data_IF_386266646416
#
_entry.id   IF_386266646416
#
_cell.length_a   1.000
_cell.length_b   1.000
_cell.length_c   1.000
_cell.angle_alpha   90.00
_cell.angle_beta   90.00
_cell.angle_gamma   90.00
#
_symmetry.space_group_name_H-M   'P 1'
#
loop_
_entity.id
_entity.type
_entity.pdbx_description
1 polymer ?
#
# COMPACT_ATOMS: atom_id res chain seq x y z
N UNK A 1 -18.14 -22.65 4.48
CA UNK A 1 -18.07 -22.28 6.20
C UNK A 1 -16.82 -23.00 6.56
N UNK A 2 -16.07 -22.56 7.75
CA UNK A 2 -14.29 -23.26 7.69
C UNK A 2 -13.67 -22.70 6.83
N UNK A 3 -13.62 -21.07 6.69
CA UNK A 3 -12.03 -20.52 6.07
C UNK A 3 -12.00 -19.26 6.59
N UNK A 4 -11.73 -19.20 7.79
CA UNK A 4 -11.10 -18.29 8.79
C UNK A 4 -9.96 -18.89 10.05
N UNK A 5 -9.03 -18.63 10.10
CA UNK A 5 -8.31 -18.60 11.00
C UNK A 5 -6.76 -19.24 10.18
N UNK A 6 -6.00 -18.36 9.55
CA UNK A 6 -4.66 -18.00 8.85
C UNK A 6 -4.10 -16.97 8.70
N UNK A 7 -5.05 -15.81 9.14
CA UNK A 7 -4.66 -14.76 8.23
C UNK A 7 -3.20 -13.95 9.00
N UNK A 8 -2.34 -14.39 10.30
CA UNK A 8 -1.03 -14.00 10.56
C UNK A 8 -0.24 -15.27 10.62
N UNK A 9 0.68 -15.46 10.15
CA UNK A 9 1.39 -16.58 10.40
C UNK A 9 2.77 -16.35 11.57
N UNK A 10 2.62 -17.00 12.70
CA UNK A 10 3.29 -16.42 13.85
C UNK A 10 4.88 -16.01 13.72
N UNK A 11 5.17 -16.42 12.09
CA UNK A 11 6.91 -15.92 11.84
C UNK A 11 6.69 -14.40 11.37
N UNK A 12 5.93 -14.00 11.40
CA UNK A 12 5.74 -12.57 10.40
C UNK A 12 5.46 -11.70 11.60
N UNK A 13 4.75 -11.73 12.80
CA UNK A 13 5.00 -10.91 13.96
C UNK A 13 5.95 -10.19 14.22
N UNK A 14 6.74 -10.85 14.99
CA UNK A 14 8.46 -10.97 15.33
C UNK A 14 9.22 -9.45 14.20
N UNK A 15 9.34 -9.56 13.35
CA UNK A 15 9.98 -8.83 12.42
C UNK A 15 8.76 -7.73 12.23
N UNK A 16 8.00 -7.50 12.05
CA UNK A 16 7.12 -6.97 12.08
C UNK A 16 7.51 -5.49 13.40
N UNK A 17 6.83 -6.61 14.60
CA UNK A 17 6.97 -5.66 15.74
C UNK A 17 8.74 -5.46 15.47
N UNK A 18 9.21 -6.14 15.46
CA UNK A 18 10.72 -5.08 15.49
C UNK A 18 11.32 -3.71 14.69
N UNK A 19 10.59 -4.35 13.20
CA UNK A 19 10.68 -2.81 12.24
C UNK A 19 10.00 -1.72 13.23
N UNK A 20 8.13 -1.45 13.73
CA UNK A 20 8.23 -0.60 13.96
C UNK A 20 8.77 -0.28 15.25
N UNK A 21 9.74 -0.94 15.80
CA UNK A 21 10.15 -0.10 16.85
C UNK A 21 11.55 0.25 16.78
N UNK A 22 12.21 -0.16 16.23
CA UNK A 22 13.26 0.45 15.10
C UNK A 22 12.84 1.74 14.68
N UNK A 23 11.48 2.05 13.42
CA UNK A 23 10.85 2.85 12.87
C UNK A 23 10.65 4.47 13.77
N UNK A 24 10.04 3.68 14.75
CA UNK A 24 9.28 4.61 15.49
C UNK A 24 9.80 4.66 16.86
N UNK A 25 9.90 3.94 17.66
CA UNK A 25 11.11 4.07 18.83
C UNK A 25 9.86 3.52 19.94
N UNK A 26 8.43 2.94 19.38
CA UNK A 26 7.61 2.00 20.37
C UNK A 26 6.27 1.45 19.39
N UNK A 27 6.11 0.91 19.68
CA UNK A 27 4.64 -0.01 19.41
C UNK A 27 3.18 0.56 19.66
N UNK A 28 2.95 1.10 18.33
CA UNK A 28 1.49 1.81 18.62
C UNK A 28 0.66 0.71 17.84
N UNK A 29 -0.70 0.45 18.41
CA UNK A 29 -1.26 -0.89 18.08
C UNK A 29 -1.70 -0.49 16.07
N UNK A 30 -2.53 0.92 16.46
CA UNK A 30 -2.85 0.64 14.99
C UNK A 30 -1.71 0.83 13.90
N UNK A 31 -0.64 1.36 14.20
CA UNK A 31 0.24 1.32 13.33
C UNK A 31 0.71 -0.43 13.12
N UNK A 32 0.63 -1.30 13.88
CA UNK A 32 0.81 -2.77 13.60
C UNK A 32 -0.38 -3.20 13.06
N UNK A 33 -1.79 -3.14 13.17
CA UNK A 33 -2.57 -3.08 12.48
C UNK A 33 -2.52 -3.38 11.12
N UNK A 34 -2.47 -1.91 10.49
CA UNK A 34 -1.99 -1.25 9.51
C UNK A 34 -0.56 -2.17 8.38
N UNK A 35 0.45 -1.86 9.63
CA UNK A 35 1.58 -2.79 8.93
C UNK A 35 1.31 -3.98 8.28
N UNK A 36 0.25 -5.03 9.63
CA UNK A 36 0.46 -5.75 9.48
C UNK A 36 -1.32 -6.31 7.79
N UNK A 37 -1.65 -5.15 7.48
CA UNK A 37 -2.62 -5.50 6.38
C UNK A 37 -4.23 -5.71 7.66
N UNK A 38 -4.52 -5.64 8.90
CA UNK A 38 -5.35 -5.90 9.49
C UNK A 38 -6.19 -4.53 9.27
N UNK A 39 -5.84 -3.50 9.15
CA UNK A 39 -6.60 -2.23 8.75
C UNK A 39 -6.00 -1.84 7.65
N UNK A 40 -7.13 -1.12 6.74
CA UNK A 40 -7.06 -0.40 5.67
C UNK A 40 -6.77 1.05 6.21
N UNK A 41 -5.65 1.66 5.34
CA UNK A 41 -5.46 3.07 5.73
C UNK A 41 -6.42 4.26 5.93
N UNK A 42 -7.19 3.72 4.50
CA UNK A 42 -8.74 4.59 4.02
C UNK A 42 -9.77 4.78 5.46
N UNK A 43 -10.02 3.17 6.08
CA UNK A 43 -10.80 3.29 6.72
C UNK A 43 -10.16 3.83 8.27
N UNK A 44 -9.10 3.70 8.13
CA UNK A 44 -7.98 4.65 9.80
C UNK A 44 -8.35 5.72 9.91
N UNK A 45 -7.73 6.81 8.11
CA UNK A 45 -7.99 8.02 7.71
C UNK A 45 -9.39 8.27 8.17
N UNK A 46 -10.68 7.94 7.81
CA UNK A 46 -11.58 8.12 7.92
C UNK A 46 -12.32 8.06 9.04
N UNK A 47 -12.06 7.27 10.27
CA UNK A 47 -12.25 7.02 11.63
C UNK A 47 -11.48 7.92 12.11
N UNK A 48 -9.95 8.33 11.96
CA UNK A 48 -9.74 9.64 12.72
C UNK A 48 -10.01 10.84 11.97
N UNK A 49 -10.47 11.02 11.53
CA UNK A 49 -11.61 12.22 10.48
C UNK A 49 -12.67 12.17 10.73
N UNK A 50 -13.44 11.20 11.64
CA UNK A 50 -14.60 11.43 11.86
C UNK A 50 -16.27 10.92 11.32
N UNK A 51 -15.49 10.51 9.82
CA UNK A 51 -16.19 10.02 8.98
C UNK A 51 -17.00 8.67 9.46
N UNK A 52 -16.17 7.88 10.20
CA UNK A 52 -16.71 6.55 10.52
C UNK A 52 -16.58 6.59 11.89
N UNK A 53 -17.77 6.19 12.38
CA UNK A 53 -17.58 6.10 14.34
C UNK A 53 -16.89 5.36 15.10
N UNK A 54 -16.71 4.12 14.63
CA UNK A 54 -16.08 2.55 15.11
C UNK A 54 -14.91 2.01 14.30
N UNK A 55 -14.05 1.66 14.36
CA UNK A 55 -13.02 0.85 13.76
C UNK A 55 -13.03 -0.43 13.50
N UNK A 56 -13.44 -1.24 14.66
CA UNK A 56 -13.63 -2.36 14.94
C UNK A 56 -14.56 -3.09 13.75
N UNK A 57 -15.62 -2.59 13.01
CA UNK A 57 -16.52 -3.05 11.70
C UNK A 57 -15.71 -3.04 10.38
N UNK A 58 -14.61 -2.40 10.17
CA UNK A 58 -13.40 -2.32 9.33
C UNK A 58 -12.30 -3.56 9.16
N UNK A 59 -11.94 -4.07 10.39
CA UNK A 59 -10.97 -4.80 10.41
C UNK A 59 -10.88 -6.02 10.04
N UNK A 60 -9.81 -6.48 9.17
CA UNK A 60 -9.85 -8.06 7.94
C UNK A 60 -10.09 -9.03 8.78
N UNK A 61 -9.80 -9.00 10.24
CA UNK A 61 -9.83 -10.65 10.80
C UNK A 61 -11.02 -10.45 12.08
N UNK A 62 -11.31 -11.07 12.61
CA UNK A 62 -12.86 -11.10 14.03
C UNK A 62 -11.84 -10.39 15.15
N UNK A 63 -12.67 -9.44 16.05
CA UNK A 63 -12.33 -8.54 16.31
C UNK A 63 -10.87 -9.58 17.99
N UNK A 64 -11.65 -10.64 18.00
CA UNK A 64 -11.06 -11.51 18.91
C UNK A 64 -9.84 -12.06 18.68
N UNK A 65 -9.60 -12.23 16.92
CA UNK A 65 -8.53 -12.56 16.50
C UNK A 65 -7.44 -11.16 16.71
N UNK A 66 -7.81 -10.18 16.14
CA UNK A 66 -6.99 -8.88 16.57
C UNK A 66 -6.44 -8.77 17.94
N UNK A 67 -7.63 -8.87 19.05
CA UNK A 67 -7.26 -8.79 20.41
C UNK A 67 -6.33 -9.42 20.29
N UNK A 68 -5.75 -10.92 20.01
CA UNK A 68 -5.42 -11.63 20.36
C UNK A 68 -3.65 -11.40 20.12
N UNK A 69 -4.01 -11.25 18.66
CA UNK A 69 -2.61 -10.61 17.93
C UNK A 69 -1.99 -10.21 18.79
N UNK A 70 -2.81 -8.43 18.89
CA UNK A 70 -2.26 -7.31 19.58
C UNK A 70 -1.72 -7.97 21.09
N UNK A 71 -2.64 -8.99 21.97
CA UNK A 71 -1.91 -9.13 23.04
C UNK A 71 -0.43 -10.24 22.85
N UNK A 72 -0.45 -10.88 21.61
CA UNK A 72 0.91 -11.31 21.38
C UNK A 72 2.42 -10.50 21.32
N UNK A 73 1.98 -9.67 20.64
CA UNK A 73 3.08 -8.30 20.06
C UNK A 73 3.06 -7.61 21.22
N UNK A 74 2.39 -7.31 22.46
CA UNK A 74 2.37 -6.87 23.87
C UNK A 74 2.81 -7.10 24.61
N UNK A 75 3.06 -8.61 24.38
CA UNK A 75 3.56 -9.63 24.98
C UNK A 75 5.32 -9.53 24.93
N UNK A 76 5.50 -9.95 23.53
CA UNK A 76 6.72 -9.67 22.75
C UNK A 76 7.22 -8.27 23.31
N UNK A 77 7.02 -7.08 23.10
CA UNK A 77 7.47 -5.86 23.31
C UNK A 77 7.69 -5.97 25.45
N UNK A 78 7.24 -6.26 25.60
CA UNK A 78 7.54 -6.71 27.52
C UNK A 78 8.40 -7.28 27.17
N UNK A 79 9.29 -8.86 27.11
CA UNK A 79 10.33 -9.26 26.86
C UNK A 79 11.50 -8.54 26.36
N UNK A 80 11.19 -7.45 25.26
CA UNK A 80 12.32 -6.75 25.03
C UNK A 80 12.21 -5.49 26.17
N UNK A 81 11.56 -5.64 27.50
CA UNK A 81 11.93 -4.60 28.57
C UNK A 81 10.90 -3.55 28.44
N UNK A 82 9.82 -3.22 27.54
CA UNK A 82 9.04 -1.78 27.05
C UNK A 82 7.85 -2.09 28.17
N UNK A 83 7.80 -0.80 28.53
CA UNK A 83 6.30 -0.90 29.59
C UNK A 83 5.29 -0.60 28.75
N UNK A 84 4.19 -0.48 29.30
CA UNK A 84 2.71 -0.77 29.03
C UNK A 84 2.40 1.13 28.69
N UNK A 85 2.29 1.93 28.24
CA UNK A 85 1.57 3.17 28.24
C UNK A 85 0.20 2.97 27.64
N UNK A 86 -1.21 4.15 28.58
CA UNK A 86 -2.18 4.20 28.28
C UNK A 86 -2.39 4.64 27.06
N UNK A 87 -3.10 4.80 25.87
CA UNK A 87 -3.32 5.16 24.61
C UNK A 87 -5.04 5.89 24.29
N UNK A 88 -4.66 7.05 24.08
CA UNK A 88 -6.10 8.37 23.81
C UNK A 88 -6.16 8.11 22.72
N UNK A 89 -7.33 7.75 21.79
CA UNK A 89 -7.29 7.79 20.41
C UNK A 89 -8.39 9.26 20.09
N UNK A 90 -8.16 10.23 19.91
CA UNK A 90 -8.46 11.66 19.28
C UNK A 90 -8.91 12.17 17.75
N UNK A 91 -10.28 12.66 17.55
CA UNK A 91 -10.03 12.99 15.73
C UNK A 91 -8.90 13.79 15.26
N UNK A 92 -8.74 13.79 14.32
CA UNK A 92 -7.61 14.82 13.37
C UNK A 92 -8.80 16.19 13.22
N UNK A 93 -8.19 17.56 12.67
CA UNK A 93 -8.54 18.82 12.88
C UNK A 93 -9.26 19.55 14.33
N UNK A 94 -9.42 20.38 14.14
CA UNK A 94 -9.86 21.57 15.25
C UNK A 94 -10.87 21.07 16.68
N UNK A 95 -11.46 19.49 16.71
CA UNK A 95 -12.47 19.80 17.47
C UNK A 95 -11.53 18.13 18.28
N UNK A 96 -11.10 17.93 19.48
CA UNK A 96 -10.63 17.15 20.27
C UNK A 96 -11.91 16.24 20.53
N UNK A 97 -12.27 15.45 19.81
CA UNK A 97 -13.09 14.36 20.44
C UNK A 97 -12.30 13.39 20.44
N UNK A 98 -13.19 12.43 21.45
CA UNK A 98 -12.50 10.70 21.26
C UNK A 98 -13.01 10.12 20.51
N UNK A 99 -12.42 9.15 19.52
CA UNK A 99 -12.58 8.33 19.20
C UNK A 99 -13.21 6.75 19.80
N UNK A 100 -14.10 5.80 18.94
CA UNK A 100 -14.68 4.77 19.47
C UNK A 100 -13.71 3.57 18.83
N UNK A 101 -13.44 2.85 19.14
CA UNK A 101 -12.48 1.57 18.74
C UNK A 101 -13.87 0.83 18.05
N UNK A 102 -14.91 0.11 19.43
CA UNK A 102 -15.94 -0.83 18.74
C UNK A 102 -16.23 -0.96 19.98
N UNK A 103 -17.95 -1.97 20.10
CA UNK A 103 -18.49 -2.63 21.03
C UNK A 103 -17.40 -3.68 21.71
N UNK A 104 -16.31 -4.22 21.66
CA UNK A 104 -15.44 -5.53 22.02
C UNK A 104 -14.59 -4.81 22.74
N UNK A 105 -14.60 -5.26 24.05
CA UNK A 105 -13.85 -5.01 25.13
C UNK A 105 -12.48 -5.45 24.95
N UNK A 106 -11.99 -6.48 24.41
CA UNK A 106 -10.77 -6.87 24.24
C UNK A 106 -9.99 -6.21 23.46
N UNK A 107 -10.73 -6.18 22.13
CA UNK A 107 -9.79 -5.27 21.06
C UNK A 107 -9.76 -3.79 21.43
N UNK A 108 -10.64 -3.22 22.61
CA UNK A 108 -10.96 -1.80 22.96
C UNK A 108 -9.53 -1.50 23.76
N UNK A 109 -9.53 -2.15 24.53
CA UNK A 109 -8.23 -2.65 25.46
C UNK A 109 -6.99 -2.95 25.07
N UNK A 110 -6.82 -3.61 23.96
CA UNK A 110 -5.48 -3.96 23.62
C UNK A 110 -5.14 -3.13 22.13
N UNK A 111 -5.99 -2.25 21.94
CA UNK A 111 -6.03 -0.81 21.16
C UNK A 111 -5.21 0.19 22.36
N UNK A 112 -5.69 0.39 23.27
CA UNK A 112 -5.78 1.43 24.46
C UNK A 112 -4.38 0.97 25.03
N UNK A 113 -3.14 0.65 24.88
CA UNK A 113 -2.39 0.37 25.27
C UNK A 113 -0.85 0.23 23.93
N UNK A 114 0.07 1.07 24.01
CA UNK A 114 0.99 1.47 23.36
C UNK A 114 2.15 0.78 23.96
N UNK A 115 3.57 0.40 23.77
CA UNK A 115 4.63 -0.10 24.23
C UNK A 115 5.82 0.79 23.57
N UNK A 116 6.24 1.15 24.90
CA UNK A 116 7.70 2.05 25.06
C UNK A 116 8.75 1.66 25.80
N UNK A 117 9.84 2.17 25.90
CA UNK A 117 10.85 2.35 26.45
C UNK A 117 10.38 2.72 27.93
N UNK A 118 10.72 2.32 28.81
CA UNK A 118 10.51 2.85 30.51
C UNK A 118 10.78 4.65 30.77
N UNK A 119 10.49 5.06 30.92
CA UNK A 119 10.75 6.56 31.17
C UNK A 119 12.24 6.66 32.13
N UNK A 120 12.30 6.03 32.95
CA UNK A 120 13.34 5.88 33.60
C UNK A 120 14.67 5.97 32.86
N UNK A 121 14.65 5.38 31.47
CA UNK A 121 15.71 4.64 30.87
C UNK A 121 16.31 5.77 29.70
N UNK A 122 15.24 6.81 29.58
CA UNK A 122 15.66 8.00 29.37
C UNK A 122 16.09 8.96 30.61
N UNK A 123 17.51 8.53 30.53
CA UNK A 123 17.98 9.26 31.47
C UNK A 123 18.11 10.51 30.73
N UNK A 124 17.30 11.44 31.81
CA UNK A 124 16.99 12.96 30.94
C UNK A 124 18.68 13.42 31.12
N UNK A 125 18.73 13.47 29.76
CA UNK A 125 20.23 13.99 29.46
C UNK A 125 19.48 15.95 29.60
N UNK A 126 19.72 16.05 30.37
CA UNK A 126 19.29 17.38 30.68
C UNK A 126 19.68 18.99 29.22
N UNK A 127 20.63 18.25 28.86
CA UNK A 127 20.96 19.08 27.86
C UNK A 127 20.09 18.67 26.55
N UNK A 128 19.67 17.51 26.40
CA UNK A 128 18.79 17.28 24.70
C UNK A 128 17.28 17.10 25.21
N UNK A 129 17.29 17.61 26.15
CA UNK A 129 15.74 17.51 26.95
C UNK A 129 15.45 19.40 27.00
N UNK A 130 15.84 19.47 25.29
CA UNK A 130 15.39 21.56 25.54
C UNK A 130 14.00 21.28 25.49
N UNK A 131 13.46 22.88 26.22
CA UNK A 131 11.66 23.18 25.72
C UNK A 131 11.62 23.26 23.91
N UNK A 132 12.87 23.40 23.56
CA UNK A 132 12.94 23.50 21.87
C UNK A 132 12.71 22.04 21.12
N UNK A 133 12.56 20.83 21.74
CA UNK A 133 12.79 19.69 21.03
C UNK A 133 10.72 19.14 21.91
N UNK A 134 10.93 19.51 22.99
CA UNK A 134 9.57 19.59 23.22
C UNK A 134 8.51 20.40 22.19
N UNK A 135 8.30 20.86 21.96
CA UNK A 135 8.20 22.46 20.64
C UNK A 135 8.05 21.86 19.40
N UNK A 136 9.36 20.76 18.93
CA UNK A 136 9.27 20.35 18.16
C UNK A 136 8.53 19.29 17.47
N UNK A 137 8.41 18.12 19.07
CA UNK A 137 7.41 17.11 18.65
C UNK A 137 5.73 17.48 19.06
N UNK A 138 5.43 18.77 19.64
CA UNK A 138 4.20 19.52 19.70
C UNK A 138 3.95 19.85 18.57
N UNK A 139 4.66 20.50 17.33
CA UNK A 139 4.67 21.19 15.94
C UNK A 139 4.38 19.67 15.07
N UNK A 140 4.75 18.83 15.07
CA UNK A 140 4.92 17.19 14.20
C UNK A 140 3.64 16.84 14.79
N UNK A 141 2.90 17.02 15.77
CA UNK A 141 1.68 16.32 16.68
C UNK A 141 0.86 17.50 15.64
N UNK A 142 0.84 18.50 15.97
CA UNK A 142 -0.57 19.34 15.54
C UNK A 142 -0.32 18.90 13.37
N UNK A 143 0.79 19.31 13.69
CA UNK A 143 0.68 18.95 11.96
C UNK A 143 0.22 17.55 11.11
N UNK A 144 0.41 16.10 11.83
CA UNK A 144 -0.32 15.10 11.89
C UNK A 144 -1.44 14.76 12.14
N UNK A 145 -1.96 15.53 13.13
CA UNK A 145 -3.55 15.54 13.44
C UNK A 145 -4.26 16.88 12.55
N UNK A 146 -3.68 17.76 11.76
CA UNK A 146 -4.49 18.99 10.55
C UNK A 146 -4.59 19.57 11.94
N UNK A 147 -4.04 20.00 13.06
CA UNK A 147 -4.52 21.22 13.58
C UNK A 147 -3.44 22.25 13.20
N UNK A 148 -4.17 23.16 11.96
CA UNK A 148 -3.29 24.17 11.69
C UNK A 148 -2.97 25.28 12.67
N UNK A 149 -3.75 25.81 13.50
CA UNK A 149 -3.46 27.30 14.36
C UNK A 149 -2.73 26.17 15.66
N UNK A 150 -2.39 25.30 16.17
CA UNK A 150 -2.05 24.68 17.03
C UNK A 150 -0.54 24.67 16.22
N UNK A 151 -0.26 24.49 14.93
CA UNK A 151 0.90 24.01 14.68
C UNK A 151 1.14 25.41 14.60
N UNK A 152 0.66 26.26 13.98
CA UNK A 152 0.98 27.50 14.19
C UNK A 152 1.71 28.56 15.25
N UNK A 153 0.54 28.23 16.52
CA UNK A 153 1.00 28.57 17.74
C UNK A 153 2.60 28.16 18.13
N UNK A 154 2.42 26.64 17.93
CA UNK A 154 4.24 26.18 18.58
C UNK A 154 5.33 26.51 17.46
N UNK A 155 4.97 26.51 16.06
CA UNK A 155 5.68 27.40 15.34
C UNK A 155 6.66 28.53 15.72
N UNK A 156 5.38 29.43 16.25
CA UNK A 156 5.45 30.71 16.93
C UNK A 156 6.25 30.88 18.16
N UNK A 157 5.92 29.85 19.02
CA UNK A 157 6.59 29.52 19.70
C UNK A 157 7.96 28.67 19.86
N UNK A 158 8.28 28.03 18.96
CA UNK A 158 9.70 27.64 18.43
C UNK A 158 10.55 28.87 17.86
N UNK A 159 9.88 29.58 17.20
CA UNK A 159 10.82 30.49 16.35
C UNK A 159 11.50 31.75 17.48
N UNK A 160 10.06 32.05 18.61
CA UNK A 160 10.40 32.92 19.25
C UNK A 160 11.66 33.01 20.18
N UNK A 161 11.19 30.79 20.61
CA UNK A 161 12.94 30.11 21.82
C UNK A 161 14.38 30.46 20.99
N UNK A 162 13.78 29.74 19.95
CA UNK A 162 15.05 29.42 18.88
C UNK A 162 15.04 30.09 17.63
N UNK A 163 15.24 31.49 17.24
CA UNK A 163 14.78 31.59 15.78
C UNK A 163 15.73 30.89 14.76
N UNK A 164 17.04 30.50 14.89
CA UNK A 164 17.52 29.86 14.14
C UNK A 164 17.90 28.20 13.80
N UNK A 165 16.49 27.83 14.91
CA UNK A 165 16.31 26.39 14.91
C UNK A 165 16.41 25.82 12.97
N UNK A 166 17.25 24.78 12.73
CA UNK A 166 17.87 24.40 11.44
C UNK A 166 15.95 23.76 10.59
N UNK A 167 15.19 23.53 11.63
CA UNK A 167 13.57 22.73 10.94
C UNK A 167 12.65 23.53 10.66
N UNK A 168 12.88 24.58 11.24
CA UNK A 168 11.70 25.71 11.66
C UNK A 168 11.02 26.39 9.94
N UNK A 169 12.09 26.33 8.85
CA UNK A 169 11.92 26.62 8.24
C UNK A 169 10.79 25.45 7.18
N UNK A 170 11.23 24.36 7.32
CA UNK A 170 10.38 23.23 6.53
C UNK A 170 8.86 23.08 7.24
N UNK A 171 9.06 22.93 8.75
CA UNK A 171 7.74 22.96 9.49
C UNK A 171 7.00 24.62 9.28
N UNK A 172 7.39 25.48 8.63
CA UNK A 172 6.40 26.63 8.22
C UNK A 172 6.35 26.28 6.30
N UNK A 173 6.63 25.74 5.91
CA UNK A 173 6.51 24.67 4.59
C UNK A 173 5.11 23.65 4.63
N UNK A 174 5.77 23.40 5.75
CA UNK A 174 4.30 21.68 6.08
C UNK A 174 3.22 22.94 6.41
N UNK A 175 3.20 23.91 6.91
CA UNK A 175 1.94 24.54 7.51
C UNK A 175 1.25 25.69 6.28
N UNK A 176 2.51 25.94 5.25
CA UNK A 176 1.50 26.69 3.93
C UNK A 176 0.98 25.83 3.15
N UNK A 177 1.94 24.37 2.75
CA UNK A 177 1.12 23.58 1.87
C UNK A 177 -0.52 22.90 2.59
N UNK A 178 -0.80 23.20 4.25
CA UNK A 178 -2.18 22.42 5.00
C UNK A 178 -2.73 23.69 3.85
N UNK A 179 -2.66 25.00 4.86
CA UNK A 179 -3.04 26.43 4.00
C UNK A 179 -3.69 26.38 2.68
N UNK A 180 -2.47 26.29 1.50
CA UNK A 180 -2.69 26.13 -0.35
C UNK A 180 -3.81 24.85 -0.29
N UNK A 181 -3.96 23.89 0.77
CA UNK A 181 -5.20 22.96 0.29
C UNK A 181 -6.40 23.77 0.59
N UNK A 182 -6.78 24.29 1.46
CA UNK A 182 -8.12 24.95 2.03
C UNK A 182 -8.47 25.87 0.93
N UNK A 183 -7.33 26.89 0.71
CA UNK A 183 -7.84 28.13 0.00
C UNK A 183 -7.53 27.55 -1.68
N UNK A 184 -7.08 26.58 -2.05
CA UNK A 184 -7.27 26.01 -3.60
C UNK A 184 -8.52 25.61 -3.64
N UNK A 185 -9.35 25.31 -2.94
CA UNK A 185 -10.73 25.24 -3.18
C UNK A 185 -11.26 26.24 -4.20
N UNK A 186 -10.70 27.04 -4.77
CA UNK A 186 -11.05 28.52 -5.60
C UNK A 186 -10.21 28.78 -6.68
N UNK A 187 -9.42 27.60 -7.49
CA UNK A 187 -8.80 28.07 -8.45
C UNK A 187 -7.46 27.88 -9.01
N UNK A 188 -6.29 27.08 -7.88
CA UNK A 188 -4.88 26.75 -8.72
C UNK A 188 -5.37 25.98 -9.66
N UNK A 189 -4.31 26.10 -10.47
CA UNK A 189 -3.86 24.55 -11.83
C UNK A 189 -3.41 23.56 -10.66
N UNK A 190 -4.41 22.21 -10.81
CA UNK A 190 -4.04 20.90 -10.94
C UNK A 190 -2.64 20.59 -10.39
N UNK A 191 -1.82 20.41 -11.74
CA UNK A 191 -0.64 19.97 -12.22
C UNK A 191 0.22 21.02 -11.36
N UNK A 192 0.24 22.28 -10.95
CA UNK A 192 0.63 22.96 -10.21
C UNK A 192 1.09 22.20 -8.93
N UNK A 193 -0.37 22.05 -8.04
CA UNK A 193 -0.71 21.20 -6.79
C UNK A 193 0.00 19.89 -6.51
N UNK A 194 0.02 19.09 -7.59
CA UNK A 194 0.68 17.74 -8.04
C UNK A 194 2.38 17.93 -7.74
N UNK A 195 2.76 18.95 -8.30
CA UNK A 195 4.48 18.97 -8.63
C UNK A 195 4.72 19.56 -6.90
N UNK A 196 3.77 20.71 -6.43
CA UNK A 196 4.22 20.70 -5.24
C UNK A 196 4.42 19.82 -4.20
N UNK A 197 3.03 18.67 -4.39
CA UNK A 197 3.20 18.11 -3.06
C UNK A 197 4.12 16.44 -3.17
N UNK A 198 4.89 16.29 -4.90
CA UNK A 198 5.80 15.59 -4.79
C UNK A 198 7.20 16.30 -4.32
N UNK A 199 7.22 17.40 -4.10
CA UNK A 199 8.32 18.21 -3.24
C UNK A 199 8.05 18.12 -2.20
N UNK A 200 6.94 18.45 -1.84
CA UNK A 200 6.76 18.31 0.15
C UNK A 200 7.12 17.09 0.43
N UNK A 201 6.56 15.73 -0.43
CA UNK A 201 6.60 14.43 -0.29
C UNK A 201 8.43 13.96 0.87
N UNK A 202 9.63 14.53 0.21
CA UNK A 202 10.53 14.14 1.33
C UNK A 202 10.47 15.03 2.55
N UNK A 203 10.63 16.50 1.85
CA UNK A 203 10.06 17.27 3.46
C UNK A 203 9.82 17.01 4.61
N UNK A 204 8.57 15.76 4.70
CA UNK A 204 7.31 15.63 5.38
C UNK A 204 8.30 14.48 5.63
N UNK A 205 8.43 13.21 4.80
CA UNK A 205 9.27 12.40 5.29
C UNK A 205 10.49 12.84 6.11
N UNK A 206 11.81 13.57 5.87
CA UNK A 206 12.45 14.00 6.77
C UNK A 206 12.21 15.18 7.85
N UNK A 207 10.81 15.65 8.18
CA UNK A 207 10.36 16.47 9.28
C UNK A 207 9.49 15.28 10.43
N UNK A 208 8.71 14.28 9.94
CA UNK A 208 7.34 13.88 10.82
C UNK A 208 7.99 12.34 10.61
N UNK A 209 8.97 11.80 9.60
CA UNK A 209 9.38 10.20 9.53
C UNK A 209 8.18 9.24 9.14
N UNK A 210 8.00 8.64 9.79
CA UNK A 210 6.70 7.04 9.93
C UNK A 210 5.46 8.52 9.72
N UNK A 211 5.06 9.18 10.20
CA UNK A 211 3.97 10.33 10.52
C UNK A 211 3.71 10.76 9.14
N UNK A 212 4.40 10.90 7.90
CA UNK A 212 4.46 11.57 6.87
C UNK A 212 3.13 11.62 6.02
N UNK A 213 2.82 10.24 5.90
CA UNK A 213 1.85 9.46 5.84
C UNK A 213 0.55 9.98 6.37
N UNK A 214 0.04 10.63 7.66
CA UNK A 214 -0.55 10.82 7.75
C UNK A 214 -1.41 12.18 7.31
N UNK A 215 -0.22 12.92 6.98
CA UNK A 215 -0.03 14.03 6.99
C UNK A 215 0.11 13.95 5.22
N UNK A 216 0.89 13.81 4.67
CA UNK A 216 0.43 13.29 3.24
C UNK A 216 -0.91 13.06 2.46
N UNK A 217 -1.33 12.07 3.47
CA UNK A 217 -2.64 11.08 2.61
C UNK A 217 -3.87 11.86 2.69
N UNK A 218 -3.93 13.33 3.42
CA UNK A 218 -5.01 14.00 3.40
C UNK A 218 -4.95 14.88 2.52
N UNK A 219 -3.72 15.37 1.99
CA UNK A 219 -3.30 16.49 0.98
C UNK A 219 -3.50 16.08 -0.78
N UNK A 220 -3.22 14.65 -0.79
CA UNK A 220 -3.28 13.77 -1.77
C UNK A 220 -4.84 13.32 -2.21
N UNK A 221 -5.27 13.21 -1.12
CA UNK A 221 -6.60 12.51 -1.16
C UNK A 221 -7.57 14.19 -1.80
N UNK A 222 -7.23 15.02 -1.42
CA UNK A 222 -8.09 16.49 -1.59
C UNK A 222 -7.41 16.60 -2.93
N UNK A 223 -6.50 16.34 -3.26
CA UNK A 223 -6.29 16.76 -5.08
C UNK A 223 -6.51 15.75 -5.64
N UNK A 224 -7.42 14.35 -5.53
CA UNK A 224 -7.88 13.30 -6.07
C UNK A 224 -9.16 14.21 -6.38
N UNK A 225 -9.53 13.97 -5.24
CA UNK A 225 -11.07 14.42 -5.15
C UNK A 225 -10.85 15.68 -6.77
N UNK A 226 -10.27 16.42 -6.60
CA UNK A 226 -10.18 17.56 -7.91
C UNK A 226 -10.00 17.82 -9.27
N UNK A 227 -9.16 15.91 -9.05
CA UNK A 227 -8.90 15.72 -10.38
C UNK A 227 -9.92 14.29 -10.51
N UNK A 228 -11.11 14.04 -10.03
CA UNK A 228 -12.07 13.27 -10.58
C UNK A 228 -13.30 13.96 -11.58
N UNK A 229 -12.98 12.66 -12.40
CA UNK A 229 -14.13 13.00 -13.83
C UNK A 229 -13.25 13.39 -15.06
N UNK A 230 -11.75 14.09 -14.35
CA UNK A 230 -10.42 14.24 -16.02
C UNK A 230 -10.40 12.91 -16.34
N UNK A 231 -10.25 12.61 -17.51
CA UNK A 231 -9.80 11.44 -18.64
C UNK A 231 -8.39 11.68 -18.56
N UNK A 232 -7.50 10.35 -18.95
CA UNK A 232 -6.17 10.37 -18.51
C UNK A 232 -5.58 10.72 -20.04
N UNK A 233 -4.23 11.38 -19.80
CA UNK A 233 -3.83 11.64 -21.20
C UNK A 233 -4.80 13.24 -21.77
N UNK A 234 -5.46 13.87 -21.66
CA UNK A 234 -6.01 14.61 -22.44
C UNK A 234 -5.55 16.09 -21.72
N UNK A 235 -4.09 16.23 -22.09
CA UNK A 235 -3.70 17.61 -22.14
C UNK A 235 -2.91 17.39 -20.21
N UNK A 236 -3.81 17.18 -19.21
CA UNK A 236 -3.55 17.13 -17.97
C UNK A 236 -2.16 16.43 -17.76
N UNK A 237 -1.18 15.75 -18.74
CA UNK A 237 0.07 14.86 -18.17
C UNK A 237 -0.12 13.80 -17.68
N UNK A 238 0.68 12.85 -17.02
CA UNK A 238 0.31 11.45 -15.84
C UNK A 238 -0.51 12.02 -14.37
N UNK A 239 -1.13 13.26 -14.48
CA UNK A 239 -1.83 13.83 -13.19
C UNK A 239 -3.20 13.09 -13.78
N UNK A 240 -3.93 11.87 -12.72
CA UNK A 240 -4.58 10.76 -12.76
C UNK A 240 -5.57 10.86 -11.34
N UNK A 241 -6.93 10.85 -11.28
CA UNK A 241 -7.07 11.07 -10.09
C UNK A 241 -7.06 9.50 -8.95
N UNK A 242 -6.69 8.21 -9.91
CA UNK A 242 -6.34 7.10 -9.24
C UNK A 242 -4.79 7.35 -8.88
N UNK A 243 -3.62 7.84 -9.54
CA UNK A 243 -2.38 7.96 -8.81
C UNK A 243 -2.44 8.76 -7.88
N UNK A 244 -3.63 9.82 -7.59
CA UNK A 244 -3.53 10.75 -6.36
C UNK A 244 -4.35 9.98 -5.41
N UNK A 245 -4.88 8.94 -5.48
CA UNK A 245 -5.69 8.06 -4.65
C UNK A 245 -4.82 7.40 -4.18
N UNK A 246 -3.53 6.30 -4.76
CA UNK A 246 -2.68 5.26 -4.64
C UNK A 246 -1.52 6.08 -3.87
N UNK A 247 -1.17 7.27 -3.72
CA UNK A 247 -1.02 8.41 -2.92
C UNK A 247 -0.91 8.51 -1.85
N UNK A 248 -2.37 8.89 -1.56
CA UNK A 248 -3.46 9.01 -0.49
C UNK A 248 -3.26 7.45 0.47
N UNK A 249 -2.88 6.45 -0.05
CA UNK A 249 -3.49 4.75 0.20
C UNK A 249 -4.66 4.62 0.46
N UNK A 250 -5.87 5.11 -0.55
CA UNK A 250 -6.85 4.99 -0.73
C UNK A 250 -7.08 3.48 -2.13
N UNK A 251 -7.18 2.67 -1.92
CA UNK A 251 -6.77 1.75 -3.15
C UNK A 251 -8.68 1.48 -3.51
N UNK A 252 -9.42 2.05 -2.81
CA UNK A 252 -10.28 0.90 -3.31
C UNK A 252 -10.76 2.76 -4.26
N UNK A 253 -10.87 3.37 -3.88
CA UNK A 253 -11.20 4.78 -4.54
C UNK A 253 -10.18 4.63 -5.80
N UNK A 254 -9.08 3.95 -5.41
CA UNK A 254 -8.35 4.49 -6.87
C UNK A 254 -8.33 3.24 -8.39
N UNK A 255 -8.81 2.36 -7.62
CA UNK A 255 -9.51 1.13 -8.30
C UNK A 255 -10.70 1.74 -8.97
N UNK A 256 -11.60 2.61 -8.32
CA UNK A 256 -13.06 2.80 -9.02
C UNK A 256 -12.58 4.00 -9.66
N UNK A 257 -11.82 4.99 -9.47
CA UNK A 257 -11.44 6.05 -10.03
C UNK A 257 -10.96 5.39 -11.90
N UNK A 258 -10.47 4.32 -11.72
CA UNK A 258 -9.60 3.84 -13.08
C UNK A 258 -11.07 2.94 -13.67
N UNK A 259 -11.96 2.29 -12.93
CA UNK A 259 -12.63 1.71 -13.55
C UNK A 259 -13.63 2.10 -14.23
N UNK A 260 -13.76 3.79 -13.88
CA UNK A 260 -14.84 4.62 -13.96
C UNK A 260 -14.16 5.25 -15.88
N UNK A 261 -13.06 5.04 -15.99
CA UNK A 261 -12.22 5.61 -17.49
C UNK A 261 -12.33 4.87 -18.46
N UNK A 262 -12.88 5.35 -19.12
CA UNK A 262 -12.89 4.75 -20.99
C UNK A 262 -11.84 3.76 -21.27
N UNK A 263 -11.61 2.47 -21.67
CA UNK A 263 -10.93 2.79 -22.07
C UNK A 263 -9.20 2.13 -21.53
N UNK A 264 -9.89 1.93 -20.15
CA UNK A 264 -8.56 2.25 -19.14
C UNK A 264 -7.32 1.11 -19.60
N UNK A 265 -7.92 -0.35 -20.28
CA UNK A 265 -7.11 -1.14 -20.24
C UNK A 265 -5.65 -0.87 -21.34
N UNK A 266 -6.24 -0.47 -22.27
CA UNK A 266 -5.48 0.21 -23.35
C UNK A 266 -4.20 0.99 -22.68
N UNK A 267 -4.24 1.38 -21.54
CA UNK A 267 -2.89 2.15 -21.13
C UNK A 267 -2.39 1.72 -19.80
N UNK A 268 -1.18 1.56 -20.21
CA UNK A 268 -0.44 0.31 -19.37
C UNK A 268 0.15 1.10 -17.59
N UNK A 269 0.60 2.47 -17.98
CA UNK A 269 -0.01 3.31 -16.86
C UNK A 269 -0.82 2.91 -15.84
N UNK A 270 -2.47 3.03 -16.19
CA UNK A 270 -3.20 2.54 -15.57
C UNK A 270 -3.55 1.34 -15.08
N UNK A 271 -3.07 0.18 -15.94
CA UNK A 271 -3.41 -0.95 -15.44
C UNK A 271 -2.30 -1.23 -14.66
N UNK A 272 -1.08 -0.73 -14.30
CA UNK A 272 -0.36 -1.37 -13.57
C UNK A 272 -0.49 -0.39 -11.96
N UNK A 273 -1.23 0.59 -12.10
CA UNK A 273 -1.47 1.11 -10.62
C UNK A 273 -3.37 -0.27 -10.86
N UNK A 274 -3.70 -0.23 -11.42
CA UNK A 274 -5.60 -0.87 -11.09
C UNK A 274 -4.83 -2.31 -10.31
N UNK A 275 -3.35 -2.81 -11.15
CA UNK A 275 -2.99 -4.21 -10.38
C UNK A 275 -2.47 -4.25 -9.08
N UNK A 276 -1.53 -3.04 -8.52
CA UNK A 276 -1.59 -2.84 -7.54
C UNK A 276 -2.86 -2.32 -6.40
N UNK A 277 -3.68 -1.91 -6.92
CA UNK A 277 -4.99 -1.40 -6.20
C UNK A 277 -5.65 -2.87 -5.86
N UNK A 278 -5.93 -3.59 -6.98
CA UNK A 278 -6.16 -5.01 -6.55
C UNK A 278 -5.82 -5.84 -5.64
N UNK A 279 -4.76 -5.97 -5.69
CA UNK A 279 -3.74 -6.30 -4.63
C UNK A 279 -3.80 -5.86 -3.38
N UNK A 280 -3.73 -4.52 -2.98
CA UNK A 280 -4.07 -4.03 -1.85
C UNK A 280 -5.64 -4.47 -1.25
N UNK A 281 -6.81 -4.40 -2.17
CA UNK A 281 -7.80 -4.65 -1.86
C UNK A 281 -8.30 -6.20 -1.72
N UNK A 282 -7.00 -6.89 -1.34
CA UNK A 282 -6.91 -8.40 -1.60
C UNK A 282 -7.73 -9.02 -2.75
N UNK A 283 -7.73 -8.67 -4.06
CA UNK A 283 -8.20 -9.18 -5.11
C UNK A 283 -6.58 -9.82 -6.05
N UNK A 284 -6.08 -10.62 -5.35
CA UNK A 284 -4.66 -11.14 -5.93
C UNK A 284 -5.06 -11.62 -7.45
N UNK A 285 -6.50 -12.01 -7.81
CA UNK A 285 -6.94 -13.17 -8.69
C UNK A 285 -7.12 -11.30 -9.80
N UNK A 286 -7.48 -10.02 -9.41
CA UNK A 286 -7.36 -8.85 -10.23
C UNK A 286 -6.33 -8.68 -10.72
N UNK A 287 -5.77 -8.53 -9.94
CA UNK A 287 -3.95 -8.05 -9.97
C UNK A 287 -3.33 -8.75 -10.89
N UNK A 288 -3.14 -10.45 -11.11
CA UNK A 288 -3.05 -11.00 -11.54
C UNK A 288 -3.28 -11.14 -12.81
N UNK A 289 -4.10 -11.06 -13.08
CA UNK A 289 -4.89 -10.63 -14.74
C UNK A 289 -4.64 -9.49 -15.19
N UNK A 290 -4.54 -8.47 -14.39
CA UNK A 290 -3.88 -7.25 -15.01
C UNK A 290 -1.72 -7.27 -15.43
N UNK A 291 -1.73 -7.77 -13.98
CA UNK A 291 -0.08 -8.19 -14.27
C UNK A 291 0.36 -9.21 -15.98
N UNK A 292 -0.66 -9.83 -15.80
CA UNK A 292 -0.38 -10.86 -17.07
C UNK A 292 -0.59 -10.23 -18.48
N UNK A 293 -2.01 -9.55 -18.39
CA UNK A 293 -2.29 -8.71 -19.77
C UNK A 293 -0.90 -7.31 -20.13
N UNK A 294 -0.42 -6.99 -18.90
CA UNK A 294 0.64 -6.14 -19.08
C UNK A 294 1.91 -6.99 -19.31
N UNK A 295 2.11 -8.48 -19.29
CA UNK A 295 3.51 -8.94 -19.61
C UNK A 295 3.08 -8.96 -21.38
N UNK A 296 2.19 -9.34 -21.77
CA UNK A 296 1.49 -9.16 -23.20
C UNK A 296 1.70 -8.02 -23.92
N UNK A 297 0.79 -7.06 -23.21
CA UNK A 297 0.56 -6.04 -24.01
C UNK A 297 1.60 -4.93 -23.93
N UNK A 298 2.43 -4.82 -22.91
CA UNK A 298 3.64 -3.83 -22.48
C UNK A 298 4.71 -4.82 -21.70
N UNK A 299 5.56 -5.02 -22.56
CA UNK A 299 6.49 -6.10 -22.10
C UNK A 299 7.38 -5.24 -20.82
N UNK A 300 7.77 -4.30 -21.71
CA UNK A 300 8.86 -3.14 -20.35
C UNK A 300 8.19 -2.55 -19.50
N UNK A 301 6.97 -2.74 -19.48
CA UNK A 301 6.49 -2.05 -17.98
C UNK A 301 6.27 -3.44 -17.27
N UNK A 302 6.18 -4.66 -17.88
CA UNK A 302 5.72 -5.73 -16.76
C UNK A 302 7.31 -6.29 -16.41
N UNK A 303 8.24 -5.75 -16.76
CA UNK A 303 9.62 -6.50 -16.75
C UNK A 303 9.92 -5.57 -15.62
N UNK A 304 9.72 -4.53 -15.44
CA UNK A 304 10.13 -3.03 -14.45
C UNK A 304 9.23 -3.29 -13.11
N UNK A 305 7.88 -3.48 -13.42
CA UNK A 305 6.90 -3.82 -12.03
C UNK A 305 7.70 -5.19 -11.82
N UNK A 306 7.75 -6.29 -12.54
CA UNK A 306 7.89 -7.58 -11.56
C UNK A 306 9.77 -7.68 -11.00
N UNK A 307 10.80 -6.81 -11.67
CA UNK A 307 11.73 -6.67 -10.77
C UNK A 307 11.99 -5.62 -9.79
N UNK A 308 10.66 -4.92 -9.38
CA UNK A 308 10.96 -4.07 -8.30
C UNK A 308 10.93 -4.95 -6.83
N UNK A 309 11.58 -4.53 -6.24
CA UNK A 309 12.03 -5.14 -4.95
C UNK A 309 11.11 -4.90 -3.95
N UNK A 310 9.72 -3.91 -4.31
CA UNK A 310 8.63 -3.08 -3.61
C UNK A 310 7.74 -4.14 -4.13
N UNK A 311 7.74 -5.02 -5.08
CA UNK A 311 6.44 -5.96 -6.18
C UNK A 311 5.90 -6.98 -4.91
N UNK A 312 4.30 -6.80 -4.95
CA UNK A 312 3.63 -6.86 -3.34
C UNK A 312 3.99 -8.78 -3.75
N UNK A 313 3.32 -9.38 -4.63
CA UNK A 313 3.27 -10.69 -5.39
C UNK A 313 4.65 -11.39 -5.22
N UNK A 314 4.74 -11.82 -4.33
CA UNK A 314 6.11 -12.05 -3.96
C UNK A 314 6.42 -14.05 -4.59
N UNK A 315 5.49 -14.62 -4.64
CA UNK A 315 5.23 -15.96 -5.66
C UNK A 315 5.58 -15.42 -6.66
N UNK A 316 5.04 -14.35 -7.18
CA UNK A 316 5.18 -13.70 -8.85
C UNK A 316 6.16 -13.39 -9.18
N UNK A 317 6.87 -12.74 -8.16
CA UNK A 317 7.66 -12.02 -8.59
C UNK A 317 9.55 -13.43 -8.77
N UNK A 318 9.17 -14.34 -7.35
CA UNK A 318 9.83 -15.36 -7.25
C UNK A 318 9.85 -16.08 -9.01
N UNK A 319 8.62 -16.46 -9.04
CA UNK A 319 8.69 -17.30 -10.78
C UNK A 319 9.29 -16.28 -11.83
N UNK A 320 9.16 -15.11 -11.74
CA UNK A 320 9.73 -14.55 -12.72
C UNK A 320 11.20 -14.53 -12.82
N UNK A 321 11.74 -14.81 -11.60
CA UNK A 321 13.01 -14.73 -11.47
C UNK A 321 13.73 -15.81 -12.34
N UNK A 322 13.06 -17.30 -11.68
CA UNK A 322 13.29 -18.52 -12.54
C UNK A 322 12.75 -18.39 -14.19
N UNK A 323 11.97 -17.80 -14.16
CA UNK A 323 11.81 -17.27 -15.90
C UNK A 323 12.76 -17.00 -16.51
N UNK A 324 13.46 -15.68 -16.14
CA UNK A 324 14.43 -15.07 -17.01
C UNK A 324 16.17 -15.63 -16.59
N UNK A 325 16.24 -17.02 -15.91
CA UNK A 325 17.07 -18.52 -15.48
C UNK A 325 16.99 -19.44 -16.52
N UNK A 326 16.20 -19.62 -17.79
CA UNK A 326 15.63 -20.31 -17.88
C UNK A 326 16.75 -20.76 -19.16
N UNK A 327 17.11 -21.59 -19.95
CA UNK A 327 19.07 -21.74 -20.48
C UNK A 327 18.15 -21.01 -21.85
N UNK A 328 19.37 -20.41 -22.06
CA UNK A 328 19.76 -19.96 -23.89
C UNK A 328 18.52 -20.57 -25.08
N UNK A 329 18.58 -22.56 -24.89
CA UNK A 329 18.05 -22.76 -25.89
C UNK A 329 16.20 -23.06 -26.38
N UNK A 330 15.76 -22.13 -25.19
CA UNK A 330 14.72 -21.85 -25.03
C UNK A 330 14.12 -20.26 -25.59
N UNK A 331 13.75 -19.96 -26.45
CA UNK A 331 13.74 -18.26 -27.39
C UNK A 331 12.19 -17.59 -26.26
N UNK A 332 11.88 -18.28 -25.17
CA UNK A 332 10.65 -17.93 -24.36
C UNK A 332 11.14 -15.72 -24.09
N UNK A 333 9.99 -15.03 -24.50
CA UNK A 333 10.19 -13.71 -24.14
C UNK A 333 8.91 -13.36 -23.15
N UNK A 334 9.15 -12.28 -22.57
CA UNK A 334 8.37 -11.87 -21.83
C UNK A 334 7.31 -12.00 -21.54
N UNK A 335 6.33 -11.89 -23.16
CA UNK A 335 5.04 -12.20 -23.23
C UNK A 335 4.44 -13.49 -23.38
N UNK A 336 5.15 -14.75 -23.05
CA UNK A 336 5.47 -15.76 -22.99
C UNK A 336 5.18 -16.41 -21.90
N UNK A 337 5.28 -15.31 -20.82
CA UNK A 337 5.15 -15.17 -19.06
C UNK A 337 3.79 -16.23 -18.80
N UNK A 338 2.98 -15.52 -18.88
CA UNK A 338 1.83 -15.78 -18.40
C UNK A 338 1.40 -17.20 -19.17
N UNK A 339 1.93 -17.65 -20.11
CA UNK A 339 1.95 -19.22 -20.69
C UNK A 339 2.59 -20.17 -19.77
N UNK A 340 3.85 -19.83 -19.58
CA UNK A 340 4.36 -20.04 -18.73
C UNK A 340 4.03 -20.86 -17.12
N UNK A 341 3.50 -19.61 -16.81
CA UNK A 341 3.05 -19.83 -15.35
C UNK A 341 1.98 -20.77 -15.37
N UNK A 342 1.28 -20.86 -16.62
CA UNK A 342 0.05 -22.54 -16.27
C UNK A 342 0.89 -23.40 -15.95
N UNK A 343 2.30 -23.95 -16.50
CA UNK A 343 2.89 -24.85 -16.29
C UNK A 343 3.41 -25.14 -14.73
N UNK A 344 4.02 -23.97 -14.60
CA UNK A 344 4.33 -24.25 -13.20
C UNK A 344 3.45 -24.18 -11.63
N UNK A 345 2.23 -23.81 -11.59
CA UNK A 345 1.61 -23.19 -11.13
C UNK A 345 0.21 -23.28 -11.67
N UNK A 346 -0.78 -24.22 -12.25
CA UNK A 346 -2.55 -24.18 -12.68
C UNK A 346 -3.30 -23.53 -11.58
N UNK A 347 -3.22 -24.20 -10.32
CA UNK A 347 -4.12 -23.61 -9.05
C UNK A 347 -4.37 -22.60 -9.59
N UNK A 348 -3.02 -21.50 -9.21
CA UNK A 348 -3.38 -20.26 -9.04
C UNK A 348 -3.64 -19.26 -10.73
N UNK A 349 -3.10 -19.91 -11.78
CA UNK A 349 -3.08 -19.16 -12.91
C UNK A 349 -4.34 -19.36 -13.82
N UNK A 350 -4.60 -20.96 -13.48
CA UNK A 350 -5.38 -21.41 -14.70
C UNK A 350 -6.70 -20.94 -14.38
N UNK A 351 -7.42 -20.01 -12.99
CA UNK A 351 -8.33 -19.55 -12.92
C UNK A 351 -8.64 -17.93 -13.96
N UNK A 352 -8.14 -17.46 -14.11
CA UNK A 352 -7.43 -16.58 -15.68
C UNK A 352 -7.74 -17.13 -16.27
N UNK A 353 -9.32 -16.94 -17.29
CA UNK A 353 -9.39 -17.14 -18.39
C UNK A 353 -8.73 -16.11 -19.31
N UNK A 354 -8.13 -16.91 -20.47
CA UNK A 354 -8.14 -16.46 -21.85
C UNK A 354 -8.92 -15.20 -22.13
N UNK A 355 -8.65 -14.51 -23.16
CA UNK A 355 -8.77 -13.29 -23.66
C UNK A 355 -9.78 -13.70 -25.02
N UNK A 356 -10.70 -13.64 -25.08
CA UNK A 356 -11.38 -14.54 -26.96
C UNK A 356 -11.38 -13.49 -27.95
N UNK A 357 -11.02 -12.49 -27.62
CA UNK A 357 -10.99 -11.51 -28.81
C UNK A 357 -9.87 -11.35 -29.30
N UNK A 358 -8.69 -11.97 -29.63
CA UNK A 358 -7.36 -11.74 -29.90
C UNK A 358 -7.40 -12.69 -30.92
N UNK A 359 -6.87 -12.72 -32.16
CA UNK A 359 -6.41 -13.58 -33.00
C UNK A 359 -4.58 -14.07 -32.94
N UNK A 360 -3.89 -13.31 -32.14
CA UNK A 360 -2.27 -13.67 -32.19
C UNK A 360 -2.13 -15.05 -31.75
N UNK A 361 -0.93 -15.55 -32.59
CA UNK A 361 -0.61 -16.60 -32.90
C UNK A 361 -0.15 -17.04 -30.61
N UNK A 362 0.46 -15.86 -30.43
CA UNK A 362 0.66 -15.94 -28.49
C UNK A 362 -0.42 -15.76 -28.09
N UNK A 363 -1.82 -15.56 -28.05
CA UNK A 363 -3.02 -15.51 -27.45
C UNK A 363 -3.52 -16.56 -27.76
N UNK A 364 -2.86 -17.40 -29.31
CA UNK A 364 -4.08 -18.88 -29.46
C UNK A 364 -2.62 -20.32 -28.51
N UNK A 365 -1.99 -19.74 -28.37
CA UNK A 365 -0.89 -20.57 -27.67
C UNK A 365 -1.58 -20.68 -26.27
N UNK A 366 -1.32 -19.54 -25.80
CA UNK A 366 -2.18 -19.67 -24.12
C UNK A 366 -3.06 -19.47 -24.05
N UNK A 367 -4.28 -19.70 -25.20
CA UNK A 367 -5.53 -20.50 -25.21
C UNK A 367 -5.40 -22.12 -25.14
N UNK A 368 -4.28 -22.82 -26.64
CA UNK A 368 -4.25 -23.83 -26.32
C UNK A 368 -3.71 -24.72 -25.18
N UNK A 369 -2.81 -24.01 -24.44
CA UNK A 369 -2.22 -24.31 -22.77
C UNK A 369 -3.02 -24.34 -22.09
N UNK A 370 -4.36 -22.99 -21.65
CA UNK A 370 -5.24 -23.36 -20.87
C UNK A 370 -6.11 -24.39 -21.01
N UNK A 371 -6.30 -24.76 -22.35
CA UNK A 371 -7.51 -25.87 -22.36
C UNK A 371 -6.88 -27.09 -22.04
N UNK A 372 -5.36 -27.13 -22.64
CA UNK A 372 -4.77 -28.31 -21.91
C UNK A 372 -4.17 -28.60 -20.52
N UNK A 373 -4.16 -27.57 -19.86
CA UNK A 373 -4.31 -27.55 -18.18
C UNK A 373 -5.71 -27.35 -17.28
N UNK A 374 -6.48 -27.26 -17.51
CA UNK A 374 -7.56 -27.33 -17.18
C UNK A 374 -8.70 -27.94 -17.96
N UNK A 375 -8.79 -28.83 -19.02
CA UNK A 375 -9.56 -29.85 -19.64
C UNK A 375 -8.47 -30.92 -20.46
N UNK A 376 -9.05 -31.75 -21.20
CA UNK A 376 -8.66 -32.98 -21.76
C UNK A 376 -7.57 -32.66 -22.39
N UNK A 377 -6.27 -33.08 -22.69
CA UNK A 377 -4.95 -33.42 -22.87
C UNK A 377 -4.67 -34.32 -24.00
N UNK A 378 -5.51 -33.51 -24.80
CA UNK A 378 -5.54 -34.31 -26.26
C UNK A 378 -4.27 -34.25 -27.73
N UNK A 379 -4.00 -35.24 -28.23
CA UNK A 379 -2.69 -34.81 -28.99
C UNK A 379 -3.20 -33.73 -30.20
N UNK A 380 -4.30 -33.48 -30.31
CA UNK A 380 -4.45 -32.54 -31.36
C UNK A 380 -4.14 -31.04 -30.88
N UNK A 381 -4.62 -30.70 -30.15
CA UNK A 381 -3.85 -30.00 -28.94
C UNK A 381 -2.72 -29.24 -28.78
N UNK A 382 -1.84 -30.46 -28.72
CA UNK A 382 -0.02 -30.82 -28.37
C UNK A 382 -0.19 -30.29 -29.46
N UNK A 383 -0.73 -31.02 -30.66
CA UNK A 383 0.26 -30.32 -32.61
C UNK A 383 -0.08 -29.80 -32.64
N UNK A 384 -1.29 -28.66 -32.36
CA UNK A 384 -1.59 -27.54 -32.50
C UNK A 384 -0.87 -26.31 -31.73
N UNK A 385 -0.38 -26.81 -30.47
CA UNK A 385 0.46 -25.85 -29.66
C UNK A 385 1.96 -26.03 -30.10
N UNK A 386 2.06 -27.07 -31.11
CA UNK A 386 3.93 -27.16 -31.43
C UNK A 386 3.91 -26.80 -32.90
N UNK A 387 2.99 -26.44 -33.76
CA UNK A 387 3.23 -25.38 -34.61
C UNK A 387 3.38 -24.12 -34.53
N UNK A 388 2.61 -23.70 -33.45
CA UNK A 388 2.75 -22.13 -32.99
C UNK A 388 3.95 -22.03 -32.15
N UNK A 389 4.21 -22.72 -31.12
CA UNK A 389 4.99 -21.97 -30.19
C UNK A 389 5.87 -23.47 -29.76
N UNK A 390 6.78 -23.89 -30.12
CA UNK A 390 7.34 -25.32 -30.27
C UNK A 390 7.92 -25.50 -28.98
N UNK A 391 8.91 -24.16 -28.30
CA UNK A 391 9.06 -24.39 -26.79
C UNK A 391 8.31 -24.05 -25.61
N UNK A 392 7.68 -23.60 -26.00
CA UNK A 392 6.15 -23.85 -24.69
C UNK A 392 5.81 -25.24 -24.89
N UNK A 393 5.60 -25.81 -26.00
CA UNK A 393 5.11 -27.18 -26.04
C UNK A 393 6.76 -27.92 -25.19
N UNK A 394 7.66 -27.71 -25.65
CA UNK A 394 9.08 -28.36 -24.97
C UNK A 394 8.77 -28.64 -23.62
N UNK A 395 8.25 -27.07 -22.85
CA UNK A 395 8.42 -27.30 -21.61
C UNK A 395 7.15 -27.28 -21.05
N UNK A 396 5.85 -27.72 -21.68
CA UNK A 396 4.51 -28.40 -21.31
C UNK A 396 4.87 -30.27 -20.98
N UNK A 397 5.36 -30.78 -22.07
CA UNK A 397 5.93 -31.95 -21.70
C UNK A 397 7.06 -32.44 -20.63
N UNK A 398 8.13 -31.66 -20.63
CA UNK A 398 9.14 -31.61 -19.33
C UNK A 398 7.79 -31.37 -18.28
N UNK A 399 7.23 -30.49 -17.73
CA UNK A 399 6.46 -30.11 -16.75
C UNK A 399 5.57 -31.62 -16.50
N UNK A 400 5.18 -32.23 -18.03
CA UNK A 400 4.17 -33.60 -17.08
C UNK A 400 4.64 -34.43 -16.91
N UNK A 401 6.22 -34.64 -17.11
CA UNK A 401 7.05 -35.83 -17.13
C UNK A 401 7.06 -35.84 -15.46
N UNK A 402 7.58 -34.71 -14.41
CA UNK A 402 7.93 -34.43 -13.52
C UNK A 402 7.02 -34.44 -12.48
N UNK A 403 5.25 -34.42 -12.73
CA UNK A 403 4.88 -34.93 -12.14
C UNK A 403 4.19 -36.10 -11.92
#
# INVERSE_FOLDING_TARGET
MDSAINLIPDHALRPLVDRLLLEQGRLDPLELLLAADLLAYEDYAAWRTGRRSELQGTLRAAPEVVADFLEEAGAYARRQKLVAVALEHTAWGDRERPLCIGPDAELTRACALSYAPPPERCQLDLFQDSTAVLLEEDVRTALVEHRIDRARDQVARLMHREPGHPRLGGFLRLIQALDDADASVHGGRVEERWHELEEIGPLAGQLLGHRARDFLGTLWAGLAERLAGRSFGRGSGECHAAIAWTRAGRWERAREAIEAERDWRDQPALVLVHAEACWRVHDPFGARRDWLWLCRESPSAAERALRDPAFPDRRLADLWAVFGDLDLDDDLVTEDFPAWLLLQDPGAFAAIPPTETSTDDRDTAYRLLHGLVTGEDTIDRRRALGEIHPDLLRQFLVSRRCR
#
